data_IF_255582865214
#
_entry.id   IF_255582865214
#
_cell.length_a   1.000
_cell.length_b   1.000
_cell.length_c   1.000
_cell.angle_alpha   90.00
_cell.angle_beta   90.00
_cell.angle_gamma   90.00
#
_symmetry.space_group_name_H-M   'P 1'
#
loop_
_entity.id
_entity.type
_entity.pdbx_description
1 polymer ?
#
# COMPACT_ATOMS: atom_id res chain seq x y z
N UNK A 1 32.10 28.21 -43.97
CA UNK A 1 32.89 28.53 -44.85
C UNK A 1 31.64 28.11 -45.80
N UNK A 2 30.96 29.19 -46.95
CA UNK A 2 29.50 29.15 -47.76
C UNK A 2 29.51 28.04 -48.52
N UNK A 3 29.17 26.69 -48.13
CA UNK A 3 28.97 25.80 -49.54
C UNK A 3 28.65 26.31 -50.85
N UNK A 4 29.86 25.46 -51.94
CA UNK A 4 29.39 26.00 -53.42
C UNK A 4 28.18 25.32 -54.46
N UNK A 5 27.76 24.73 -52.93
CA UNK A 5 26.20 23.90 -53.85
C UNK A 5 25.03 24.61 -53.14
N UNK A 6 24.11 24.60 -54.26
CA UNK A 6 23.33 25.88 -53.55
C UNK A 6 21.65 25.03 -53.37
N UNK A 7 21.04 25.36 -52.52
CA UNK A 7 19.83 24.38 -52.47
C UNK A 7 18.55 24.91 -52.68
N UNK A 8 17.45 25.08 -53.96
CA UNK A 8 16.41 25.99 -54.16
C UNK A 8 16.84 27.47 -53.94
N UNK A 9 18.53 27.36 -55.12
CA UNK A 9 18.80 28.99 -55.52
C UNK A 9 19.11 29.95 -54.89
N UNK A 10 19.20 29.30 -53.49
CA UNK A 10 19.32 29.65 -52.00
C UNK A 10 21.02 28.95 -52.04
N UNK A 11 21.57 30.14 -51.30
CA UNK A 11 23.28 30.03 -50.66
C UNK A 11 23.36 29.64 -49.37
N UNK A 12 23.32 28.18 -49.52
CA UNK A 12 23.30 27.24 -48.15
C UNK A 12 24.69 27.41 -46.85
N UNK A 13 24.03 28.36 -46.31
CA UNK A 13 24.95 28.63 -45.15
C UNK A 13 24.87 27.76 -43.92
N UNK A 14 26.06 27.45 -43.49
CA UNK A 14 26.58 26.28 -42.70
C UNK A 14 26.79 27.39 -41.73
N UNK A 15 25.76 27.57 -40.63
CA UNK A 15 26.25 27.95 -39.14
C UNK A 15 27.80 27.67 -38.80
N UNK A 16 28.37 28.79 -38.52
CA UNK A 16 29.88 28.85 -37.76
C UNK A 16 30.13 28.00 -36.44
N UNK A 17 28.55 27.66 -35.90
CA UNK A 17 28.53 26.96 -34.56
C UNK A 17 27.64 25.63 -35.07
N UNK A 18 27.29 24.95 -34.46
CA UNK A 18 26.78 23.97 -35.00
C UNK A 18 25.70 23.75 -33.87
N UNK A 19 24.81 23.23 -34.09
CA UNK A 19 23.39 23.33 -32.69
C UNK A 19 24.49 22.30 -31.69
N UNK A 20 24.39 22.19 -30.65
CA UNK A 20 24.66 21.70 -29.45
C UNK A 20 23.45 21.55 -28.48
N UNK A 21 23.36 20.69 -28.77
CA UNK A 21 22.14 20.00 -27.29
C UNK A 21 23.14 19.27 -25.99
N UNK A 22 22.87 19.84 -25.02
CA UNK A 22 23.90 18.95 -23.19
C UNK A 22 22.29 18.62 -22.65
N UNK A 23 22.49 17.01 -22.90
CA UNK A 23 21.26 16.37 -22.09
C UNK A 23 22.42 16.18 -20.98
N UNK A 24 22.08 16.71 -19.44
CA UNK A 24 22.69 16.33 -18.07
C UNK A 24 21.88 15.32 -17.19
N UNK A 25 22.16 14.16 -17.00
CA UNK A 25 21.41 13.20 -15.92
C UNK A 25 22.00 12.69 -14.90
N UNK A 26 21.73 12.58 -13.92
CA UNK A 26 22.05 12.34 -12.56
C UNK A 26 21.91 10.45 -12.71
N UNK A 27 22.69 10.07 -12.21
CA UNK A 27 22.55 8.54 -11.60
C UNK A 27 22.65 8.33 -10.43
N UNK A 28 21.64 7.62 -10.07
CA UNK A 28 21.77 6.94 -8.07
C UNK A 28 22.87 5.92 -8.68
N UNK A 29 23.93 5.87 -7.71
CA UNK A 29 24.71 5.01 -7.37
C UNK A 29 24.80 4.85 -5.85
N UNK A 30 24.84 3.09 -5.77
CA UNK A 30 24.62 2.14 -5.01
C UNK A 30 25.78 1.41 -4.44
N UNK A 31 25.65 1.31 -3.67
CA UNK A 31 26.87 0.05 -2.95
C UNK A 31 26.78 -0.90 -3.50
N UNK A 32 27.43 -1.88 -3.35
CA UNK A 32 27.77 -3.15 -3.68
C UNK A 32 27.38 -4.44 -2.71
N UNK A 33 27.20 -5.14 -3.26
CA UNK A 33 27.11 -6.77 -2.43
C UNK A 33 25.46 -6.59 -2.01
N UNK A 34 25.14 -7.72 -1.41
CA UNK A 34 23.79 -7.88 -0.88
C UNK A 34 23.20 -7.11 0.64
N UNK A 35 22.41 -6.38 0.63
CA UNK A 35 21.77 -5.73 2.03
C UNK A 35 20.85 -6.40 2.19
N UNK A 36 21.31 -6.46 3.95
CA UNK A 36 20.82 -7.46 4.79
C UNK A 36 20.04 -6.47 5.94
N UNK A 37 18.81 -6.39 6.02
CA UNK A 37 18.01 -5.66 7.40
C UNK A 37 18.04 -6.60 8.47
N UNK A 38 18.55 -5.99 9.54
CA UNK A 38 17.99 -6.44 11.17
C UNK A 38 16.95 -5.20 11.29
N UNK A 39 15.22 -6.09 12.16
CA UNK A 39 14.77 -5.15 13.00
C UNK A 39 14.39 -5.42 14.01
N UNK A 40 14.11 -4.82 14.60
CA UNK A 40 13.87 -4.44 16.25
C UNK A 40 12.53 -3.70 16.57
N UNK A 41 11.57 -4.64 17.36
CA UNK A 41 10.61 -3.62 17.44
C UNK A 41 10.04 -3.56 18.89
N UNK A 42 9.72 -2.96 19.87
CA UNK A 42 8.85 -2.65 21.36
C UNK A 42 7.46 -2.41 21.15
N UNK A 43 6.89 -2.56 22.28
CA UNK A 43 5.85 -2.05 22.51
C UNK A 43 5.88 -1.62 23.87
N UNK A 44 6.11 0.15 24.01
CA UNK A 44 6.29 0.15 25.59
C UNK A 44 4.51 0.93 25.67
N UNK A 45 3.92 0.85 26.84
CA UNK A 45 2.70 1.31 27.42
C UNK A 45 2.66 1.68 28.54
N UNK A 46 3.21 3.19 28.50
CA UNK A 46 3.58 3.64 30.22
C UNK A 46 2.42 4.11 31.42
N UNK A 47 2.28 3.03 31.82
CA UNK A 47 0.88 3.05 32.59
C UNK A 47 1.61 4.46 33.63
N UNK A 48 2.06 5.34 33.75
CA UNK A 48 2.19 6.41 34.44
C UNK A 48 3.74 6.40 34.93
N UNK A 49 4.41 5.72 34.61
CA UNK A 49 5.73 5.15 34.91
C UNK A 49 6.43 5.46 33.58
N UNK A 50 8.08 6.12 33.69
CA UNK A 50 8.66 6.04 32.39
C UNK A 50 9.58 4.48 32.29
N UNK A 51 8.96 4.75 30.76
CA UNK A 51 9.91 2.69 30.37
C UNK A 51 11.08 3.38 29.05
N UNK A 52 12.09 2.52 29.40
CA UNK A 52 12.97 2.85 28.60
C UNK A 52 13.30 1.30 28.22
N UNK A 53 13.77 1.20 26.83
CA UNK A 53 14.17 0.19 26.26
C UNK A 53 15.71 0.64 25.22
N UNK A 54 17.34 -0.14 25.30
CA UNK A 54 17.79 -0.32 25.13
C UNK A 54 18.08 -1.26 23.83
N UNK A 55 18.89 -0.95 22.74
CA UNK A 55 19.37 -2.10 21.73
C UNK A 55 20.76 -1.31 20.85
N UNK A 56 21.68 -2.10 21.38
CA UNK A 56 22.98 -2.23 20.63
C UNK A 56 23.10 -3.21 19.14
N UNK A 57 23.42 -1.67 18.44
CA UNK A 57 23.04 -2.58 16.82
C UNK A 57 24.97 -2.85 16.70
N UNK A 58 24.92 -4.07 16.23
CA UNK A 58 26.21 -4.68 15.88
C UNK A 58 25.79 -5.16 14.66
N UNK A 59 27.57 -4.74 13.84
CA UNK A 59 27.32 -4.62 11.95
C UNK A 59 28.28 -5.63 12.21
N UNK A 60 28.02 -6.38 10.63
CA UNK A 60 29.27 -7.07 10.64
C UNK A 60 30.73 -7.25 10.38
N UNK A 61 31.82 -7.52 10.37
CA UNK A 61 32.84 -7.14 10.01
C UNK A 61 32.73 -6.76 8.70
N UNK A 62 31.93 -7.65 7.31
CA UNK A 62 31.90 -7.65 6.07
C UNK A 62 31.08 -6.56 5.26
N UNK A 63 30.37 -4.95 6.34
CA UNK A 63 30.22 -4.06 5.81
C UNK A 63 30.84 -3.09 5.22
N UNK A 64 30.70 -2.87 3.89
CA UNK A 64 30.50 -1.71 2.78
C UNK A 64 30.74 -0.55 3.22
N UNK A 65 31.65 0.21 3.32
CA UNK A 65 31.91 1.70 4.34
C UNK A 65 30.66 2.19 3.48
N UNK A 66 29.68 3.17 3.95
CA UNK A 66 28.83 4.32 3.93
C UNK A 66 27.56 3.34 3.17
N UNK A 67 27.37 1.94 3.28
CA UNK A 67 26.28 1.07 2.99
C UNK A 67 25.08 1.05 4.40
N UNK A 68 25.93 1.34 5.38
CA UNK A 68 24.78 1.12 6.59
C UNK A 68 23.65 2.37 7.00
N UNK A 69 22.66 1.72 7.19
CA UNK A 69 21.55 3.15 7.90
C UNK A 69 20.56 2.87 8.60
N UNK A 70 20.01 3.39 9.23
CA UNK A 70 19.56 3.09 10.41
C UNK A 70 17.99 3.79 10.33
N UNK A 71 16.72 3.63 10.53
CA UNK A 71 15.71 3.70 10.73
C UNK A 71 14.85 3.88 12.42
N UNK A 72 14.41 4.58 13.11
CA UNK A 72 13.93 4.21 13.66
C UNK A 72 12.45 4.50 13.77
N UNK A 73 11.31 3.87 13.89
CA UNK A 73 9.73 4.30 13.35
C UNK A 73 9.13 4.33 14.67
N UNK A 74 8.38 5.13 15.30
CA UNK A 74 7.86 5.08 16.31
C UNK A 74 5.82 5.53 15.92
N UNK A 75 5.25 4.46 16.70
CA UNK A 75 3.81 4.30 16.11
C UNK A 75 3.12 4.46 17.44
N UNK A 76 1.70 4.98 17.75
CA UNK A 76 0.95 4.77 18.57
C UNK A 76 -0.46 3.62 18.62
N UNK A 77 -0.49 2.85 17.39
CA UNK A 77 -1.07 2.19 17.18
C UNK A 77 -0.84 1.02 16.29
N UNK A 78 -0.67 -0.39 16.69
CA UNK A 78 0.01 -1.33 15.55
C UNK A 78 -1.14 -1.58 14.19
N UNK A 79 -2.28 -1.03 14.11
CA UNK A 79 -2.77 -0.84 13.11
C UNK A 79 -2.73 0.75 12.27
N UNK A 80 -1.61 1.46 13.11
CA UNK A 80 -1.68 3.15 12.46
C UNK A 80 -0.93 2.89 11.16
N UNK A 81 -0.09 2.20 10.90
CA UNK A 81 0.61 2.15 9.40
C UNK A 81 -0.17 1.86 8.27
N UNK A 82 -0.76 0.88 8.72
CA UNK A 82 -1.84 -0.09 7.79
C UNK A 82 -2.74 1.21 7.45
N UNK A 83 -3.61 1.99 8.68
CA UNK A 83 -4.81 2.69 8.33
C UNK A 83 -4.09 4.02 7.62
N UNK A 84 -2.80 4.45 7.35
CA UNK A 84 -2.27 5.95 6.78
C UNK A 84 -2.92 5.60 5.46
N UNK A 85 -3.19 3.85 4.82
CA UNK A 85 -3.86 4.05 3.33
C UNK A 85 -5.00 3.04 3.49
N UNK A 86 -5.90 4.00 4.30
CA UNK A 86 -7.37 3.75 4.50
C UNK A 86 -7.92 3.18 3.11
N UNK A 87 -7.83 4.17 2.11
CA UNK A 87 -8.62 3.96 0.42
C UNK A 87 -8.20 2.59 -0.18
N UNK A 88 -6.63 2.16 0.00
CA UNK A 88 -6.47 0.47 -0.09
C UNK A 88 -6.62 -0.27 0.24
N UNK A 89 -7.23 0.24 2.07
CA UNK A 89 -8.18 -1.03 2.62
C UNK A 89 -9.22 -1.00 2.42
N UNK A 90 -9.94 -0.08 2.35
CA UNK A 90 -11.42 -0.16 2.26
C UNK A 90 -11.95 -0.57 0.34
N UNK A 91 -12.64 -1.71 0.54
CA UNK A 91 -12.74 -2.30 -0.96
C UNK A 91 -14.13 -2.71 -1.23
N UNK A 92 -14.69 -1.63 -2.22
CA UNK A 92 -15.72 -2.71 -2.74
C UNK A 92 -16.02 -3.89 -2.75
N UNK A 93 -16.97 -4.64 -1.84
CA UNK A 93 -17.06 -6.21 -1.83
C UNK A 93 -17.38 -6.37 -3.74
N UNK A 94 -17.19 -7.68 -4.02
CA UNK A 94 -17.49 -8.35 -5.35
C UNK A 94 -16.92 -9.72 -5.33
N UNK A 95 -17.33 -10.05 -6.26
CA UNK A 95 -17.08 -11.90 -6.16
C UNK A 95 -18.11 -12.61 -5.73
N UNK A 96 -17.47 -13.75 -5.99
CA UNK A 96 -18.56 -14.83 -5.54
C UNK A 96 -18.50 -14.70 -3.79
N UNK A 97 -19.44 -15.86 -3.70
CA UNK A 97 -19.83 -15.43 -1.97
C UNK A 97 -18.72 -15.26 -1.06
N UNK A 98 -17.75 -16.27 -1.38
CA UNK A 98 -16.14 -16.34 -0.38
C UNK A 98 -15.31 -14.75 -0.16
N UNK A 99 -15.37 -14.18 -1.58
CA UNK A 99 -14.79 -13.25 -2.07
C UNK A 99 -15.34 -12.15 -2.02
N UNK A 100 -16.60 -12.16 -1.52
CA UNK A 100 -17.63 -11.04 -1.02
C UNK A 100 -17.30 -11.00 0.21
N UNK A 101 -17.17 -11.92 0.90
CA UNK A 101 -16.92 -12.22 2.22
C UNK A 101 -15.78 -11.50 2.63
N UNK A 102 -14.81 -12.28 1.58
CA UNK A 102 -13.14 -11.50 1.79
C UNK A 102 -13.15 -10.39 1.88
N UNK A 103 -13.95 -9.49 1.27
CA UNK A 103 -13.56 -7.62 1.33
C UNK A 103 -14.58 -7.18 2.27
N UNK A 104 -15.66 -8.16 2.50
CA UNK A 104 -16.62 -6.91 3.27
C UNK A 104 -15.97 -7.33 4.61
N UNK A 105 -15.56 -8.84 5.21
CA UNK A 105 -15.48 -8.57 6.60
C UNK A 105 -14.05 -7.62 6.93
N UNK A 106 -13.20 -7.39 6.46
CA UNK A 106 -12.42 -6.05 6.73
C UNK A 106 -12.89 -4.92 7.18
N UNK A 107 -13.75 -4.69 5.60
CA UNK A 107 -14.41 -3.47 5.68
C UNK A 107 -15.32 -3.01 7.48
N UNK A 108 -15.86 -3.63 8.01
CA UNK A 108 -16.79 -3.69 8.73
C UNK A 108 -15.51 -3.93 10.54
N UNK A 109 -14.05 -4.90 10.28
CA UNK A 109 -13.26 -4.79 11.73
C UNK A 109 -12.75 -3.17 11.63
N UNK A 110 -12.60 -2.58 10.13
CA UNK A 110 -11.92 -1.35 10.13
C UNK A 110 -13.05 -0.30 10.70
N UNK A 111 -13.99 -0.25 10.25
CA UNK A 111 -14.91 0.31 10.84
C UNK A 111 -14.88 0.37 12.30
N UNK A 112 -14.80 -0.87 12.89
CA UNK A 112 -15.08 -0.91 14.50
C UNK A 112 -13.62 -0.63 14.72
N UNK A 113 -12.20 -0.42 14.15
CA UNK A 113 -11.39 0.33 14.59
C UNK A 113 -11.25 1.54 14.61
N UNK A 114 -11.96 2.08 13.82
CA UNK A 114 -12.20 3.57 13.49
C UNK A 114 -12.67 4.32 14.54
N UNK A 115 -14.12 3.82 14.71
CA UNK A 115 -15.10 4.03 15.41
C UNK A 115 -14.52 4.06 17.04
N UNK A 116 -13.78 2.88 17.42
CA UNK A 116 -13.32 2.84 19.04
C UNK A 116 -11.97 3.70 19.33
N UNK A 117 -11.26 4.08 17.85
CA UNK A 117 -10.15 4.92 18.09
C UNK A 117 -10.65 5.97 17.76
N UNK A 118 -12.01 6.87 18.16
CA UNK A 118 -12.29 8.35 17.58
C UNK A 118 -11.43 8.64 16.74
N UNK A 119 -11.51 8.02 15.12
CA UNK A 119 -10.92 8.47 13.92
C UNK A 119 -11.44 8.30 12.82
N UNK A 120 -13.15 8.31 13.05
CA UNK A 120 -14.11 8.25 11.75
C UNK A 120 -14.50 9.58 11.58
N UNK A 121 -14.38 9.97 9.96
CA UNK A 121 -14.98 11.04 9.75
C UNK A 121 -15.98 11.09 8.56
N UNK A 122 -16.59 11.81 8.27
CA UNK A 122 -18.26 11.59 7.95
C UNK A 122 -18.10 11.04 6.60
N UNK A 123 -17.21 11.41 5.77
CA UNK A 123 -16.37 10.88 4.40
C UNK A 123 -16.37 9.85 4.43
N UNK A 124 -15.93 8.89 5.49
CA UNK A 124 -15.07 7.40 5.60
C UNK A 124 -16.56 6.84 6.20
N UNK A 125 -17.31 7.52 7.01
CA UNK A 125 -18.49 6.82 7.36
C UNK A 125 -19.52 6.67 5.92
N UNK A 126 -19.71 7.60 5.27
CA UNK A 126 -20.56 7.40 4.04
C UNK A 126 -20.15 6.55 3.00
N UNK A 127 -18.81 6.43 3.33
CA UNK A 127 -18.08 5.36 2.19
C UNK A 127 -18.42 3.77 2.13
N UNK A 128 -17.79 3.85 3.68
CA UNK A 128 -18.16 2.57 4.57
C UNK A 128 -19.75 2.18 4.29
N UNK A 129 -20.54 2.73 4.55
CA UNK A 129 -21.65 2.68 4.76
C UNK A 129 -22.16 2.22 3.33
N UNK A 130 -22.09 2.70 2.37
CA UNK A 130 -21.90 2.36 0.89
C UNK A 130 -21.43 1.03 0.94
N UNK A 131 -20.58 0.31 1.04
CA UNK A 131 -19.82 -0.71 0.69
C UNK A 131 -20.36 -1.91 1.62
N UNK A 132 -20.65 -1.24 3.08
CA UNK A 132 -21.36 -2.58 3.99
C UNK A 132 -22.69 -2.69 3.24
N UNK A 133 -23.43 -2.21 2.89
CA UNK A 133 -25.08 -2.47 2.15
C UNK A 133 -24.70 -2.89 0.70
N UNK A 134 -24.38 -2.43 0.51
CA UNK A 134 -23.51 -3.22 -1.06
C UNK A 134 -23.20 -4.90 -1.07
N UNK A 135 -22.06 -4.84 -0.37
CA UNK A 135 -21.95 -6.49 0.50
C UNK A 135 -22.66 -7.02 0.71
N UNK A 136 -23.50 -6.74 2.14
CA UNK A 136 -24.20 -7.46 2.42
C UNK A 136 -25.64 -7.68 1.69
N UNK A 137 -25.81 -6.73 0.76
CA UNK A 137 -26.94 -7.18 0.02
C UNK A 137 -26.59 -8.42 -1.17
N UNK A 138 -25.23 -8.32 -1.53
CA UNK A 138 -25.09 -9.15 -2.81
C UNK A 138 -24.53 -11.18 -1.89
N UNK A 139 -23.94 -10.25 -0.54
CA UNK A 139 -23.49 -12.13 -0.05
C UNK A 139 -25.48 -12.51 0.31
N UNK A 140 -26.25 -11.99 0.49
CA UNK A 140 -27.79 -12.35 0.95
C UNK A 140 -28.09 -13.49 -0.71
N UNK A 141 -27.52 -13.04 -2.08
CA UNK A 141 -27.39 -14.18 -3.32
C UNK A 141 -27.04 -15.15 -3.18
N UNK A 142 -25.97 -15.21 -1.97
CA UNK A 142 -25.61 -16.68 -1.72
C UNK A 142 -25.87 -17.66 -0.96
N UNK A 143 -27.00 -17.12 -0.06
CA UNK A 143 -27.66 -18.14 1.08
C UNK A 143 -28.60 -19.06 0.02
N UNK A 144 -29.19 -20.03 0.78
CA UNK A 144 -29.85 -20.44 0.09
C UNK A 144 -31.11 -20.88 1.17
N UNK A 145 -32.36 -21.98 0.68
CA UNK A 145 -33.55 -22.05 1.40
C UNK A 145 -33.96 -22.35 2.92
N UNK A 146 -32.42 -23.10 3.09
CA UNK A 146 -32.27 -23.79 3.95
C UNK A 146 -32.01 -22.55 5.10
N UNK A 147 -31.06 -21.97 4.55
CA UNK A 147 -30.12 -20.75 5.13
C UNK A 147 -28.99 -20.41 5.42
N UNK A 148 -28.05 -21.63 4.55
CA UNK A 148 -26.82 -21.66 4.57
C UNK A 148 -26.05 -20.85 3.67
N UNK A 149 -25.19 -20.56 3.38
CA UNK A 149 -24.20 -19.92 2.47
C UNK A 149 -23.42 -20.75 1.95
N UNK A 150 -23.29 -19.96 0.60
CA UNK A 150 -23.01 -21.42 -1.14
C UNK A 150 -21.78 -20.13 -1.45
N UNK A 151 -20.93 -20.64 -1.73
CA UNK A 151 -19.55 -20.09 -2.60
C UNK A 151 -20.47 -19.50 -4.11
N UNK A 152 -21.46 -20.17 -4.73
CA UNK A 152 -21.41 -19.81 -5.84
C UNK A 152 -23.34 -19.30 -5.82
N UNK A 153 -24.15 -19.11 -4.74
CA UNK A 153 -24.94 -19.07 -4.39
C UNK A 153 -26.63 -20.32 -5.19
N UNK A 154 -25.23 -21.56 -5.30
CA UNK A 154 -26.08 -23.03 -5.83
C UNK A 154 -25.49 -23.81 -5.36
N UNK A 155 -26.46 -25.20 -4.71
CA UNK A 155 -25.15 -26.58 -4.76
C UNK A 155 -25.23 -26.22 -2.94
N UNK A 156 -24.52 -27.40 -2.54
CA UNK A 156 -24.55 -27.37 -0.76
C UNK A 156 -23.73 -26.58 -0.11
N UNK A 157 -24.43 -26.10 1.30
CA UNK A 157 -24.26 -25.08 1.97
C UNK A 157 -22.54 -25.52 1.96
N UNK A 158 -21.90 -24.58 2.33
CA UNK A 158 -20.22 -24.39 3.05
C UNK A 158 -20.40 -24.10 4.36
N UNK A 159 -20.09 -25.02 5.26
CA UNK A 159 -20.02 -24.57 6.52
C UNK A 159 -19.52 -23.70 7.38
N UNK A 160 -18.27 -23.82 6.95
CA UNK A 160 -17.11 -22.56 6.69
C UNK A 160 -17.57 -21.05 6.63
N UNK A 161 -18.22 -20.88 5.29
CA UNK A 161 -18.69 -19.73 4.84
C UNK A 161 -19.99 -19.37 5.65
N UNK A 162 -20.70 -20.45 5.87
CA UNK A 162 -22.08 -20.37 6.85
C UNK A 162 -21.69 -19.53 8.01
N UNK A 163 -20.59 -19.79 8.57
CA UNK A 163 -19.97 -19.80 10.15
C UNK A 163 -19.46 -18.34 9.82
N UNK A 164 -18.94 -18.21 9.05
CA UNK A 164 -18.13 -16.54 9.07
C UNK A 164 -18.96 -15.54 8.44
N UNK A 165 -19.93 -15.69 7.47
CA UNK A 165 -21.22 -14.68 7.56
C UNK A 165 -21.95 -14.83 9.02
#
# INVERSE_FOLDING_TARGET
VPSHASCNNEIVKVPERGRIDKVTRSLIVKAEGVEVTKAYNWLLCPNGNALTETKEIQLPDNVIEGSARGTVSVLGDILGRALKNLDGLLQMPYGCGEQNMALLAPDIYILHYLKSTNQLTPEITEKVSRFLKSGYQRQLNYKDSEGAYTTFGSGPGNTWLTAFV
#
